data_IF_521044602610
#
_entry.id   IF_521044602610
#
_cell.length_a   1.000
_cell.length_b   1.000
_cell.length_c   1.000
_cell.angle_alpha   90.00
_cell.angle_beta   90.00
_cell.angle_gamma   90.00
#
_symmetry.space_group_name_H-M   'P 1'
#
loop_
_entity.id
_entity.type
_entity.pdbx_description
1 polymer ?
#
# COMPACT_ATOMS: atom_id res chain seq x y z
N UNK A 1 78.04 -71.23 44.65
CA UNK A 1 77.75 -69.80 42.54
C UNK A 1 77.98 -70.70 41.94
N UNK A 2 77.06 -70.68 41.35
CA UNK A 2 76.35 -71.60 39.83
C UNK A 2 77.04 -70.42 38.73
N UNK A 3 78.19 -70.94 37.78
CA UNK A 3 78.20 -70.08 36.89
C UNK A 3 77.01 -69.53 36.21
N UNK A 4 76.36 -68.29 35.56
CA UNK A 4 75.84 -67.31 35.77
C UNK A 4 76.55 -66.79 34.00
N UNK A 5 76.90 -67.90 33.39
CA UNK A 5 77.23 -67.60 32.02
C UNK A 5 76.57 -68.07 31.16
N UNK A 6 75.65 -66.97 30.57
CA UNK A 6 74.67 -67.63 29.74
C UNK A 6 74.73 -68.15 28.38
N UNK A 7 74.30 -69.40 28.28
CA UNK A 7 74.90 -70.48 27.18
C UNK A 7 74.38 -69.55 25.92
N UNK A 8 75.65 -68.88 25.27
CA UNK A 8 75.09 -68.17 24.32
C UNK A 8 74.12 -68.64 22.84
N UNK A 9 74.16 -69.71 22.86
CA UNK A 9 73.49 -70.73 21.92
C UNK A 9 71.92 -70.16 22.56
N UNK A 10 71.63 -70.39 23.74
CA UNK A 10 70.48 -70.06 24.07
C UNK A 10 69.78 -68.70 23.95
N UNK A 11 70.79 -67.48 24.38
CA UNK A 11 70.29 -66.31 24.15
C UNK A 11 70.58 -65.91 22.72
N UNK A 12 71.30 -66.53 21.66
CA UNK A 12 70.70 -66.58 20.56
C UNK A 12 69.42 -67.05 19.86
N UNK A 13 69.21 -68.43 20.28
CA UNK A 13 68.25 -68.93 19.63
C UNK A 13 66.72 -68.59 20.64
N UNK A 14 66.55 -67.94 21.68
CA UNK A 14 65.46 -66.98 22.40
C UNK A 14 65.99 -65.55 21.56
N UNK A 15 67.04 -65.02 20.98
CA UNK A 15 66.80 -63.92 20.59
C UNK A 15 66.32 -63.99 19.03
N UNK A 16 66.46 -65.06 18.42
CA UNK A 16 65.75 -64.97 16.74
C UNK A 16 64.00 -65.47 17.33
N UNK A 17 63.86 -66.25 18.18
CA UNK A 17 62.53 -66.52 18.36
C UNK A 17 61.92 -65.28 18.84
N UNK A 18 62.55 -64.30 19.68
CA UNK A 18 61.69 -63.03 19.87
C UNK A 18 61.50 -62.21 18.92
N UNK A 19 62.54 -62.20 18.11
CA UNK A 19 62.70 -60.88 16.75
C UNK A 19 61.95 -62.08 16.00
N UNK A 20 61.12 -63.36 15.42
CA UNK A 20 60.18 -63.88 14.56
C UNK A 20 58.84 -63.48 15.45
N UNK A 21 58.81 -63.74 16.60
CA UNK A 21 57.41 -63.22 17.25
C UNK A 21 56.97 -61.99 16.91
N UNK A 22 57.97 -60.91 17.48
CA UNK A 22 57.95 -59.32 17.37
C UNK A 22 57.78 -58.97 15.82
N UNK A 23 58.46 -59.87 14.56
CA UNK A 23 57.99 -59.26 13.88
C UNK A 23 56.78 -59.81 13.10
N UNK A 24 55.95 -60.70 13.42
CA UNK A 24 54.78 -61.17 13.12
C UNK A 24 53.77 -60.24 13.74
N UNK A 25 54.30 -59.91 14.88
CA UNK A 25 53.68 -58.82 15.57
C UNK A 25 53.38 -58.07 15.27
N UNK A 26 54.56 -57.34 14.87
CA UNK A 26 54.97 -55.86 14.28
C UNK A 26 53.97 -55.92 13.19
N UNK A 27 54.02 -56.89 12.19
CA UNK A 27 53.18 -56.79 10.70
C UNK A 27 52.29 -57.16 10.78
N UNK A 28 51.26 -57.08 11.71
CA UNK A 28 49.65 -57.37 12.15
C UNK A 28 49.36 -56.13 12.78
N UNK A 29 50.18 -56.10 14.21
CA UNK A 29 49.87 -55.11 15.12
C UNK A 29 50.02 -53.43 14.22
N UNK A 30 51.14 -53.08 14.01
CA UNK A 30 51.22 -51.85 13.52
C UNK A 30 50.09 -51.60 12.33
N UNK A 31 50.02 -52.23 11.60
CA UNK A 31 48.92 -51.89 10.26
C UNK A 31 47.24 -51.75 10.90
N UNK A 32 47.02 -52.99 12.08
CA UNK A 32 45.73 -52.43 12.63
C UNK A 32 45.97 -51.13 13.51
N UNK A 33 46.56 -50.65 14.37
CA UNK A 33 46.39 -49.68 15.05
C UNK A 33 46.75 -48.23 13.93
N UNK A 34 47.43 -47.90 13.15
CA UNK A 34 47.48 -47.08 12.18
C UNK A 34 45.81 -46.71 11.53
N UNK A 35 45.85 -48.06 10.69
CA UNK A 35 44.45 -48.01 10.24
C UNK A 35 43.11 -47.22 10.87
N UNK A 36 43.47 -47.20 12.56
CA UNK A 36 42.36 -47.28 13.93
C UNK A 36 42.37 -45.98 13.73
N UNK A 37 43.76 -45.13 13.76
CA UNK A 37 44.22 -43.99 13.94
C UNK A 37 43.47 -42.99 13.11
N UNK A 38 44.40 -43.56 11.57
CA UNK A 38 43.95 -42.73 10.19
C UNK A 38 42.27 -42.89 10.33
N UNK A 39 41.58 -43.95 10.67
CA UNK A 39 39.92 -43.95 10.57
C UNK A 39 39.49 -42.62 11.69
N UNK A 40 39.63 -42.75 13.13
CA UNK A 40 39.14 -41.44 13.82
C UNK A 40 39.86 -40.39 13.28
N UNK A 41 40.85 -39.79 13.16
CA UNK A 41 41.52 -38.66 12.40
C UNK A 41 40.17 -38.13 11.40
N UNK A 42 40.55 -39.02 10.49
CA UNK A 42 39.25 -38.83 9.16
C UNK A 42 37.78 -38.78 9.86
N UNK A 43 37.32 -39.29 10.93
CA UNK A 43 36.15 -39.60 11.41
C UNK A 43 36.60 -37.93 12.23
N UNK A 44 37.58 -37.29 12.85
CA UNK A 44 37.71 -36.13 13.49
C UNK A 44 37.61 -34.96 12.52
N UNK A 45 38.23 -35.34 11.59
CA UNK A 45 38.64 -34.13 10.29
C UNK A 45 37.28 -33.49 9.80
N UNK A 46 37.01 -35.02 9.28
CA UNK A 46 35.89 -34.87 8.21
C UNK A 46 34.60 -34.36 9.05
N UNK A 47 34.53 -34.62 10.40
CA UNK A 47 33.39 -33.98 11.24
C UNK A 47 33.40 -32.74 11.32
N UNK A 48 34.84 -32.33 11.71
CA UNK A 48 35.02 -30.66 12.12
C UNK A 48 34.59 -29.58 10.57
N UNK A 49 34.87 -29.81 9.12
CA UNK A 49 34.85 -29.66 7.94
C UNK A 49 33.43 -29.57 7.63
N UNK A 50 32.50 -31.00 8.39
CA UNK A 50 31.13 -30.52 7.73
C UNK A 50 30.40 -29.60 8.90
N UNK A 51 30.80 -29.33 10.08
CA UNK A 51 30.50 -28.74 11.00
C UNK A 51 30.90 -27.00 10.46
N UNK A 52 31.94 -26.91 9.94
CA UNK A 52 32.26 -25.88 9.62
C UNK A 52 31.28 -25.47 8.37
N UNK A 53 31.52 -26.31 7.26
CA UNK A 53 30.46 -26.23 6.10
C UNK A 53 29.06 -25.88 6.34
N UNK A 54 28.34 -26.80 7.36
CA UNK A 54 26.84 -26.27 7.87
C UNK A 54 26.76 -25.03 8.40
N UNK A 55 28.04 -24.57 8.98
CA UNK A 55 27.94 -22.84 10.05
C UNK A 55 27.96 -21.84 8.85
N UNK A 56 28.92 -22.14 7.64
CA UNK A 56 29.07 -21.24 6.88
C UNK A 56 28.18 -20.76 6.10
N UNK A 57 26.98 -22.27 5.67
CA UNK A 57 25.60 -22.27 4.95
C UNK A 57 24.83 -21.56 6.19
N UNK A 58 24.59 -21.82 6.94
CA UNK A 58 23.40 -21.75 7.66
C UNK A 58 23.65 -19.66 8.33
N UNK A 59 25.22 -19.16 8.25
CA UNK A 59 25.38 -18.14 8.11
C UNK A 59 25.20 -16.93 6.77
N UNK A 60 25.64 -17.60 5.76
CA UNK A 60 25.01 -17.28 4.37
C UNK A 60 23.81 -16.86 4.06
N UNK A 61 22.79 -17.86 4.58
CA UNK A 61 21.20 -18.56 4.19
C UNK A 61 20.71 -17.22 5.62
N UNK A 62 21.57 -16.76 6.50
CA UNK A 62 20.73 -15.64 7.97
C UNK A 62 21.26 -14.52 7.10
N UNK A 63 22.37 -14.46 6.41
CA UNK A 63 23.11 -12.91 5.80
C UNK A 63 21.92 -12.56 4.19
N UNK A 64 21.67 -13.66 3.56
CA UNK A 64 20.65 -13.51 2.71
C UNK A 64 19.13 -13.25 2.80
N UNK A 65 18.43 -13.76 4.21
CA UNK A 65 17.29 -13.70 4.54
C UNK A 65 17.63 -12.22 5.36
N UNK A 66 18.28 -12.28 6.08
CA UNK A 66 18.50 -10.57 6.68
C UNK A 66 18.53 -9.43 5.22
N UNK A 67 19.15 -9.57 4.19
CA UNK A 67 19.17 -8.70 3.44
C UNK A 67 17.55 -8.62 2.35
N UNK A 68 17.17 -9.65 2.18
CA UNK A 68 15.60 -9.89 2.01
C UNK A 68 14.63 -8.95 2.99
N UNK A 69 14.77 -9.47 4.05
CA UNK A 69 14.32 -8.66 5.33
C UNK A 69 14.12 -7.11 4.97
N UNK A 70 15.35 -6.50 4.55
CA UNK A 70 15.65 -5.26 4.75
C UNK A 70 15.42 -4.53 3.19
N UNK A 71 15.52 -5.19 2.46
CA UNK A 71 14.99 -4.84 1.26
C UNK A 71 13.15 -4.88 0.77
N UNK A 72 12.53 -5.66 1.35
CA UNK A 72 11.09 -5.81 1.52
C UNK A 72 10.77 -4.77 2.66
N UNK A 73 11.81 -4.39 3.55
CA UNK A 73 11.32 -3.25 4.37
C UNK A 73 10.95 -1.91 3.70
N UNK A 74 11.95 -2.21 3.15
CA UNK A 74 12.07 -0.71 2.00
C UNK A 74 11.52 -0.42 0.71
N UNK A 75 11.14 -1.22 0.29
CA UNK A 75 10.19 -1.26 -0.82
C UNK A 75 8.96 -1.38 0.01
N UNK A 76 8.75 -1.79 1.09
CA UNK A 76 6.80 -1.52 1.75
C UNK A 76 7.09 -0.15 2.49
N UNK A 77 8.19 0.38 2.44
CA UNK A 77 8.42 1.83 2.77
C UNK A 77 7.94 2.78 1.83
N UNK A 78 8.82 2.64 0.40
CA UNK A 78 8.95 3.12 -0.54
C UNK A 78 7.33 3.28 -1.21
N UNK A 79 6.98 2.07 -1.05
CA UNK A 79 5.22 1.77 -1.55
C UNK A 79 3.81 2.69 -0.97
N UNK A 80 4.66 2.45 0.89
CA UNK A 80 3.58 3.45 1.29
C UNK A 80 3.96 4.70 1.06
N UNK A 81 5.09 5.38 0.84
CA UNK A 81 5.11 6.88 0.56
C UNK A 81 4.93 7.28 -0.56
N UNK A 82 4.63 6.69 -2.05
CA UNK A 82 3.90 6.20 -2.89
C UNK A 82 2.48 6.89 -2.90
N UNK A 83 1.93 5.85 -1.84
CA UNK A 83 0.62 5.80 -1.78
C UNK A 83 0.21 7.29 -0.99
N UNK A 84 0.96 7.55 0.15
CA UNK A 84 0.99 8.96 0.60
C UNK A 84 0.51 10.29 -0.09
N UNK A 85 1.34 10.02 -1.41
CA UNK A 85 1.54 11.00 -2.14
C UNK A 85 0.81 11.34 -3.07
N UNK A 86 0.36 9.83 -4.03
CA UNK A 86 -0.94 9.54 -4.78
C UNK A 86 -2.24 10.16 -4.04
N UNK A 87 -2.61 9.36 -2.86
CA UNK A 87 -3.56 9.11 -1.76
C UNK A 87 -4.05 11.05 -1.70
N UNK A 88 -2.64 11.92 -1.47
CA UNK A 88 -2.84 13.32 -1.14
C UNK A 88 -3.07 14.06 -2.29
N UNK A 89 -2.60 13.67 -4.05
CA UNK A 89 -2.81 14.32 -4.62
C UNK A 89 -4.63 14.15 -5.49
N UNK A 90 -4.32 12.73 -5.24
CA UNK A 90 -5.99 12.51 -5.69
C UNK A 90 -6.69 13.45 -4.88
N UNK A 91 -7.14 13.58 -3.05
CA UNK A 91 -7.73 14.02 -2.80
C UNK A 91 -8.12 15.43 -2.94
N UNK A 92 -6.79 16.35 -3.02
CA UNK A 92 -6.62 17.59 -3.81
C UNK A 92 -7.51 18.00 -5.21
N UNK A 93 -7.32 16.90 -6.38
CA UNK A 93 -8.39 17.07 -7.37
C UNK A 93 -9.56 16.61 -7.02
N UNK A 94 -10.42 15.57 -6.35
CA UNK A 94 -11.55 15.67 -5.94
C UNK A 94 -11.74 16.79 -5.78
N UNK A 95 -11.05 17.46 -4.55
CA UNK A 95 -11.64 18.72 -3.76
C UNK A 95 -11.37 20.06 -4.98
N UNK A 96 -11.05 20.13 -5.74
CA UNK A 96 -10.89 20.81 -6.66
C UNK A 96 -12.01 21.02 -7.55
N UNK A 97 -12.06 19.48 -8.74
CA UNK A 97 -13.34 19.02 -8.81
C UNK A 97 -14.51 19.49 -8.26
N UNK A 98 -14.81 18.87 -7.05
CA UNK A 98 -15.94 19.32 -6.78
C UNK A 98 -16.49 20.75 -5.92
N UNK A 99 -15.65 21.63 -5.88
CA UNK A 99 -15.34 22.71 -5.80
C UNK A 99 -15.81 23.71 -7.08
N UNK A 100 -15.09 23.07 -8.52
CA UNK A 100 -15.86 23.55 -9.70
C UNK A 100 -17.27 22.94 -9.51
N UNK A 101 -17.70 21.61 -9.55
CA UNK A 101 -19.14 21.29 -9.91
C UNK A 101 -19.77 21.86 -8.73
N UNK A 102 -19.87 22.37 -8.00
CA UNK A 102 -20.27 23.64 -7.11
C UNK A 102 -20.66 24.96 -7.08
N UNK A 103 -19.33 25.48 -7.98
CA UNK A 103 -19.34 26.70 -8.39
C UNK A 103 -20.89 26.46 -9.73
N UNK A 104 -20.15 25.42 -10.85
CA UNK A 104 -21.23 25.54 -11.88
C UNK A 104 -22.08 25.34 -11.28
N UNK A 105 -23.20 24.22 -10.67
CA UNK A 105 -24.13 24.47 -10.33
C UNK A 105 -24.77 25.50 -9.36
N UNK A 106 -24.21 26.08 -8.61
CA UNK A 106 -24.85 27.68 -8.26
C UNK A 106 -25.10 28.78 -9.15
N UNK A 107 -23.98 28.82 -10.12
CA UNK A 107 -23.94 29.56 -11.58
C UNK A 107 -25.55 29.01 -11.97
N UNK A 108 -25.73 28.05 -12.21
CA UNK A 108 -26.77 27.26 -12.71
C UNK A 108 -27.99 27.75 -12.61
N UNK A 109 -27.63 27.48 -10.91
CA UNK A 109 -29.05 27.66 -10.27
C UNK A 109 -29.26 29.41 -10.08
N UNK A 110 -28.44 30.24 -10.23
CA UNK A 110 -28.78 31.49 -10.26
C UNK A 110 -29.75 32.34 -11.33
N UNK A 111 -28.85 31.39 -12.56
CA UNK A 111 -29.75 31.68 -14.05
C UNK A 111 -31.18 31.38 -13.89
N UNK A 112 -31.28 29.75 -13.74
CA UNK A 112 -32.62 29.35 -13.19
C UNK A 112 -33.96 30.34 -12.37
N UNK A 113 -33.22 30.81 -11.08
CA UNK A 113 -33.84 31.55 -10.06
C UNK A 113 -33.90 33.04 -10.37
N UNK A 114 -33.39 33.51 -11.72
CA UNK A 114 -33.43 35.07 -12.30
C UNK A 114 -34.61 34.57 -13.48
N UNK A 115 -34.60 33.60 -14.23
CA UNK A 115 -35.85 33.25 -15.48
C UNK A 115 -37.31 32.88 -14.61
N UNK A 116 -37.30 32.17 -13.42
CA UNK A 116 -38.24 31.69 -12.74
C UNK A 116 -39.06 33.26 -11.61
N UNK A 117 -38.28 34.47 -11.50
CA UNK A 117 -38.54 35.71 -11.01
C UNK A 117 -39.12 36.36 -12.15
N UNK A 118 -39.01 36.47 -13.20
CA UNK A 118 -39.51 37.13 -14.24
C UNK A 118 -40.34 36.36 -14.53
N UNK A 119 -40.61 34.99 -14.66
CA UNK A 119 -41.94 34.56 -14.91
C UNK A 119 -43.07 34.42 -13.50
N UNK A 120 -42.48 34.70 -12.54
CA UNK A 120 -43.19 35.14 -11.50
C UNK A 120 -44.17 36.09 -11.27
N UNK A 121 -43.15 37.98 -11.95
CA UNK A 121 -43.47 38.84 -11.72
C UNK A 121 -44.38 38.88 -13.28
N UNK A 122 -44.53 38.31 -13.91
CA UNK A 122 -45.24 38.47 -14.93
C UNK A 122 -46.24 37.85 -14.61
N UNK A 123 -47.04 36.51 -13.81
CA UNK A 123 -47.81 35.96 -13.83
C UNK A 123 -48.73 36.53 -12.34
N UNK A 124 -47.79 37.23 -11.15
CA UNK A 124 -48.23 38.21 -10.49
C UNK A 124 -48.76 39.90 -10.82
N UNK A 125 -48.59 40.21 -11.87
CA UNK A 125 -48.84 41.27 -12.39
C UNK A 125 -50.20 41.14 -13.58
N UNK A 126 -50.16 39.69 -13.95
CA UNK A 126 -51.49 39.10 -14.57
C UNK A 126 -52.81 39.35 -13.47
N UNK A 127 -52.19 38.59 -12.18
CA UNK A 127 -53.29 38.12 -11.37
C UNK A 127 -53.73 39.41 -11.08
N UNK A 128 -52.76 40.62 -10.55
CA UNK A 128 -53.15 41.73 -10.32
C UNK A 128 -54.30 42.85 -10.81
N UNK A 129 -53.85 42.45 -12.41
CA UNK A 129 -54.71 43.25 -13.54
C UNK A 129 -56.43 42.63 -13.13
N UNK A 130 -56.52 41.00 -13.14
CA UNK A 130 -57.45 40.57 -13.42
C UNK A 130 -58.30 40.75 -11.66
N UNK A 131 -57.50 40.70 -10.81
CA UNK A 131 -58.57 41.17 -9.59
C UNK A 131 -58.25 42.68 -9.35
N UNK A 132 -57.88 43.55 -9.70
CA UNK A 132 -58.53 45.31 -10.25
C UNK A 132 -59.62 45.24 -10.72
N UNK A 133 -59.35 44.32 -12.07
CA UNK A 133 -60.84 44.41 -12.90
C UNK A 133 -62.13 43.87 -12.37
N UNK A 134 -62.32 42.55 -11.42
CA UNK A 134 -62.84 42.50 -10.82
C UNK A 134 -63.59 43.26 -9.54
N UNK A 135 -62.59 43.85 -9.26
CA UNK A 135 -63.03 45.33 -7.63
C UNK A 135 -63.81 46.41 -8.74
N UNK A 136 -63.05 46.77 -9.83
CA UNK A 136 -63.87 47.83 -10.71
C UNK A 136 -65.19 47.44 -11.14
N UNK A 137 -65.52 46.35 -11.70
CA UNK A 137 -66.89 45.78 -12.06
C UNK A 137 -67.71 45.39 -11.15
N UNK A 138 -67.48 45.01 -9.68
CA UNK A 138 -68.30 45.35 -8.28
C UNK A 138 -68.53 46.81 -8.36
N UNK A 139 -67.47 47.45 -8.35
CA UNK A 139 -68.16 49.10 -8.04
C UNK A 139 -68.88 49.71 -9.08
N UNK A 140 -68.63 49.32 -10.54
CA UNK A 140 -69.37 50.23 -11.42
C UNK A 140 -70.87 49.55 -11.61
N UNK A 141 -71.23 48.12 -10.85
CA UNK A 141 -72.43 47.40 -11.08
C UNK A 141 -73.17 46.34 -12.29
N UNK A 142 -71.83 46.31 -13.40
CA UNK A 142 -71.64 45.85 -14.49
C UNK A 142 -70.69 44.75 -14.77
N UNK A 143 -70.63 43.61 -15.35
CA UNK A 143 -69.20 42.85 -15.61
C UNK A 143 -68.65 44.02 -16.76
N UNK A 144 -67.17 44.45 -16.78
CA UNK A 144 -66.21 44.62 -17.62
C UNK A 144 -66.27 43.20 -18.27
N UNK A 145 -66.94 42.90 -18.74
CA UNK A 145 -66.84 42.05 -20.31
C UNK A 145 -65.75 41.86 -21.06
N UNK A 146 -65.11 43.28 -21.23
CA UNK A 146 -63.99 43.54 -22.48
C UNK A 146 -62.50 43.84 -21.31
N UNK A 147 -62.41 42.99 -21.24
CA UNK A 147 -60.84 42.60 -20.27
C UNK A 147 -59.89 43.12 -21.05
N UNK A 148 -59.92 43.03 -22.22
CA UNK A 148 -58.70 43.95 -23.60
C UNK A 148 -58.10 45.35 -23.32
N UNK A 149 -59.59 45.76 -23.29
CA UNK A 149 -60.11 47.37 -23.29
C UNK A 149 -59.52 47.53 -22.04
N UNK A 150 -59.48 46.95 -20.34
CA UNK A 150 -59.02 47.65 -19.49
C UNK A 150 -57.63 47.16 -19.52
N UNK A 151 -57.28 45.93 -19.77
CA UNK A 151 -55.64 45.93 -19.72
C UNK A 151 -54.69 46.72 -20.25
N UNK A 152 -55.19 47.36 -21.73
CA UNK A 152 -54.90 47.93 -22.55
C UNK A 152 -54.53 49.66 -21.64
N UNK A 153 -55.03 50.19 -21.11
CA UNK A 153 -55.00 50.93 -20.69
C UNK A 153 -54.68 50.98 -18.94
N UNK A 154 -54.66 49.68 -18.35
CA UNK A 154 -53.66 49.78 -17.44
C UNK A 154 -52.03 49.42 -17.75
N UNK A 155 -51.67 49.12 -19.06
CA UNK A 155 -50.35 48.89 -19.34
C UNK A 155 -49.68 50.39 -19.93
N UNK A 156 -50.66 51.05 -20.09
CA UNK A 156 -50.36 52.64 -20.22
C UNK A 156 -49.73 53.38 -19.04
N UNK A 157 -50.79 53.43 -18.53
CA UNK A 157 -50.81 54.02 -16.65
C UNK A 157 -49.13 52.95 -16.53
N UNK A 158 -49.30 51.57 -16.21
CA UNK A 158 -47.84 51.26 -15.62
C UNK A 158 -46.77 51.82 -16.33
N UNK A 159 -46.66 51.73 -17.76
CA UNK A 159 -45.45 52.48 -18.23
C UNK A 159 -45.53 53.55 -18.24
N UNK A 160 -46.61 54.84 -18.14
CA UNK A 160 -46.37 55.97 -17.88
C UNK A 160 -45.82 55.75 -16.14
N UNK A 161 -46.17 54.75 -15.20
CA UNK A 161 -45.45 55.01 -14.01
C UNK A 161 -44.09 54.36 -13.72
N UNK A 162 -43.45 53.69 -14.39
CA UNK A 162 -42.07 52.99 -14.39
C UNK A 162 -41.17 54.75 -14.81
N UNK A 163 -41.86 55.29 -15.84
CA UNK A 163 -41.25 57.08 -16.72
C UNK A 163 -40.96 57.18 -15.33
N UNK A 164 -41.80 57.71 -14.91
CA UNK A 164 -41.83 58.68 -13.60
C UNK A 164 -40.57 58.50 -12.56
N UNK A 165 -40.77 57.15 -12.40
CA UNK A 165 -39.76 56.20 -11.39
C UNK A 165 -38.36 56.66 -11.72
N UNK A 166 -38.47 56.59 -12.88
CA UNK A 166 -36.49 56.50 -13.53
C UNK A 166 -36.09 58.26 -13.54
N UNK A 167 -36.75 59.24 -13.21
CA UNK A 167 -36.64 60.96 -13.21
C UNK A 167 -36.02 61.08 -12.02
#
# INVERSE_FOLDING_TARGET
>A
MGPLKPNVIELIAGLITFLAVFAALAKVLLPRIDKTLAEREEATTGALERAGAVQLDAQRVRAAYQAELTAARHEASQIRQAALEEGTALLAAVRAEGQKAREDMVAAATVQLEADRVIAEAELREGVLALAAELAGRILGEPLTDLDRARAVADEFFTAAEADLQS
#
